data_IF_656195121263
#
_entry.id   IF_656195121263
#
_cell.length_a   1.000
_cell.length_b   1.000
_cell.length_c   1.000
_cell.angle_alpha   90.00
_cell.angle_beta   90.00
_cell.angle_gamma   90.00
#
_symmetry.space_group_name_H-M   'P 1'
#
loop_
_entity.id
_entity.type
_entity.pdbx_description
1 polymer ?
#
# COMPACT_ATOMS: atom_id res chain seq x y z
N UNK A 1 9.83 20.90 13.46
CA UNK A 1 9.21 21.84 14.64
C UNK A 1 7.94 21.24 14.47
N UNK A 2 7.45 21.44 15.88
CA UNK A 2 5.73 21.20 16.58
C UNK A 2 5.44 22.37 16.85
N UNK A 3 4.01 22.55 17.14
CA UNK A 3 2.62 23.23 17.39
C UNK A 3 1.76 22.31 17.65
N UNK A 4 1.01 22.82 19.07
CA UNK A 4 -0.42 22.17 19.32
C UNK A 4 -1.60 23.00 19.22
N UNK A 5 -2.46 22.53 18.19
CA UNK A 5 -3.47 23.75 17.76
C UNK A 5 -4.72 23.21 17.72
N UNK A 6 -5.67 24.12 18.47
CA UNK A 6 -7.41 23.47 18.57
C UNK A 6 -7.59 23.73 16.95
N UNK A 7 -8.35 22.64 16.72
CA UNK A 7 -9.08 23.29 14.86
C UNK A 7 -10.36 22.44 14.67
N UNK A 8 -11.45 22.86 14.47
CA UNK A 8 -12.62 22.01 13.45
C UNK A 8 -12.07 20.56 12.66
N UNK A 9 -12.49 19.54 13.24
CA UNK A 9 -11.84 18.46 12.70
C UNK A 9 -12.39 18.26 11.38
N UNK A 10 -13.30 18.70 11.08
CA UNK A 10 -13.95 19.05 8.81
C UNK A 10 -12.80 19.81 8.63
N UNK A 11 -12.01 20.51 9.06
CA UNK A 11 -10.89 21.53 8.14
C UNK A 11 -9.75 20.22 8.21
N UNK A 12 -9.81 18.99 8.36
CA UNK A 12 -8.58 18.13 8.49
C UNK A 12 -9.26 17.12 6.93
N UNK A 13 -7.64 17.29 5.78
CA UNK A 13 -8.07 16.11 5.12
C UNK A 13 -7.32 14.81 5.13
N UNK A 14 -7.75 14.10 4.75
CA UNK A 14 -7.42 12.62 3.86
C UNK A 14 -6.72 12.66 3.60
N UNK A 15 -5.64 12.25 3.13
CA UNK A 15 -4.46 12.11 1.88
C UNK A 15 -4.96 10.95 1.43
N UNK A 16 -4.54 10.12 0.17
CA UNK A 16 -4.57 9.11 -0.54
C UNK A 16 -3.91 8.33 -0.05
N UNK A 17 -2.89 8.00 0.51
CA UNK A 17 -2.00 6.99 0.98
C UNK A 17 -2.34 6.91 2.43
N UNK A 18 -3.50 7.68 2.74
CA UNK A 18 -3.70 6.53 4.25
C UNK A 18 -4.60 5.62 4.18
N UNK A 19 -4.52 4.41 5.09
CA UNK A 19 -4.73 2.99 4.83
C UNK A 19 -6.93 3.09 4.69
N UNK A 20 -7.35 2.01 4.43
CA UNK A 20 -8.71 1.95 3.95
C UNK A 20 -9.22 2.55 5.77
N UNK A 21 -10.35 3.24 6.00
CA UNK A 21 -10.68 3.51 7.15
C UNK A 21 -11.52 2.63 8.05
N UNK A 22 -11.90 1.98 8.99
CA UNK A 22 -12.54 0.88 9.35
C UNK A 22 -13.58 1.93 10.48
N UNK A 23 -14.88 2.61 9.89
CA UNK A 23 -15.97 2.81 10.13
C UNK A 23 -16.20 2.72 11.52
N UNK A 24 -16.00 1.55 12.21
CA UNK A 24 -16.43 0.83 13.03
C UNK A 24 -15.60 1.30 14.27
N UNK A 25 -14.23 1.03 14.23
CA UNK A 25 -13.09 1.85 14.74
C UNK A 25 -13.50 3.11 15.36
N UNK A 26 -14.18 3.90 14.17
CA UNK A 26 -14.26 5.51 14.48
C UNK A 26 -15.20 5.66 15.40
N UNK A 27 -16.63 4.89 14.53
CA UNK A 27 -17.56 4.89 15.59
C UNK A 27 -17.06 4.90 17.06
N UNK A 28 -16.75 3.75 17.55
CA UNK A 28 -16.53 3.45 19.05
C UNK A 28 -15.64 4.48 19.39
N UNK A 29 -14.46 5.28 18.80
CA UNK A 29 -13.96 6.00 19.31
C UNK A 29 -14.85 7.21 19.87
N UNK A 30 -15.72 7.51 19.00
CA UNK A 30 -16.69 8.61 19.14
C UNK A 30 -18.00 8.84 20.28
N UNK A 31 -18.26 6.89 20.87
CA UNK A 31 -19.12 6.61 21.60
C UNK A 31 -18.20 6.67 22.67
N UNK A 32 -16.71 6.28 23.32
CA UNK A 32 -16.36 6.11 24.00
C UNK A 32 -15.00 7.15 24.09
N UNK A 33 -15.60 8.40 23.70
CA UNK A 33 -14.63 9.37 23.96
C UNK A 33 -14.05 9.90 25.26
N UNK A 34 -12.74 9.69 25.81
CA UNK A 34 -11.90 10.42 27.01
C UNK A 34 -11.14 10.83 26.48
N UNK A 35 -10.75 12.62 27.06
CA UNK A 35 -10.00 13.40 26.72
C UNK A 35 -8.71 13.10 27.25
N UNK A 36 -8.68 12.15 28.64
CA UNK A 36 -7.41 11.53 29.33
C UNK A 36 -6.80 10.45 28.19
N UNK A 37 -7.42 9.81 27.50
CA UNK A 37 -7.24 8.63 26.42
C UNK A 37 -6.73 9.46 25.10
N UNK A 38 -6.92 10.65 25.25
CA UNK A 38 -6.92 11.51 23.96
C UNK A 38 -5.58 11.61 23.25
N UNK A 39 -5.38 11.31 22.63
CA UNK A 39 -3.42 10.80 21.97
C UNK A 39 -3.67 11.94 20.59
N UNK A 40 -2.97 13.11 20.34
CA UNK A 40 -2.82 14.04 19.86
C UNK A 40 -2.69 13.66 18.29
N UNK A 41 -3.93 13.85 17.33
CA UNK A 41 -3.65 13.38 16.15
C UNK A 41 -3.08 14.12 15.74
N UNK A 42 -1.55 13.71 14.72
CA UNK A 42 -0.47 14.39 13.95
C UNK A 42 -0.99 15.00 12.43
N UNK A 43 -0.98 16.33 12.75
CA UNK A 43 -0.93 16.97 11.43
C UNK A 43 -0.18 17.55 10.48
N UNK A 44 0.17 17.63 9.20
CA UNK A 44 0.84 18.39 8.34
C UNK A 44 0.44 19.58 7.54
N UNK A 45 0.85 20.84 7.13
CA UNK A 45 0.56 21.71 6.44
C UNK A 45 1.07 21.29 5.17
N UNK A 46 0.11 20.82 3.77
CA UNK A 46 0.36 20.43 2.64
C UNK A 46 -0.44 21.39 1.74
N UNK A 47 0.24 22.07 0.71
CA UNK A 47 -0.62 22.47 -0.27
C UNK A 47 -2.06 23.79 0.52
N UNK A 48 -1.31 24.32 1.56
CA UNK A 48 -2.27 25.18 2.12
C UNK A 48 -3.61 24.38 3.06
N UNK A 49 -3.71 23.41 3.01
CA UNK A 49 -4.30 22.42 3.76
C UNK A 49 -3.59 21.52 4.52
N UNK A 50 -4.69 21.11 6.26
CA UNK A 50 -3.87 20.45 6.97
C UNK A 50 -4.45 18.98 6.61
N UNK A 51 -3.46 18.07 6.82
CA UNK A 51 -3.25 17.15 5.99
C UNK A 51 -2.79 15.97 7.40
N UNK A 52 -3.88 14.51 7.41
CA UNK A 52 -3.34 14.04 8.28
C UNK A 52 -2.14 13.09 8.11
N UNK A 53 -1.40 13.03 9.26
CA UNK A 53 -0.12 12.05 9.20
C UNK A 53 -0.81 10.78 10.24
N UNK A 54 -0.91 10.97 11.27
CA UNK A 54 -1.58 9.84 12.02
C UNK A 54 -2.67 10.30 13.07
N UNK A 55 -3.91 9.51 13.07
CA UNK A 55 -5.10 9.64 13.86
C UNK A 55 -6.35 9.93 13.02
N UNK A 56 -6.01 9.29 12.10
CA UNK A 56 -7.46 9.26 11.05
C UNK A 56 -8.63 8.91 11.64
N UNK A 57 -8.69 7.81 12.58
CA UNK A 57 -9.82 6.99 13.07
C UNK A 57 -9.99 8.28 14.38
N UNK A 58 -9.20 8.78 14.97
CA UNK A 58 -9.37 9.59 16.10
C UNK A 58 -10.00 11.19 15.69
N UNK A 59 -9.70 11.18 14.24
CA UNK A 59 -10.21 12.68 13.66
C UNK A 59 -11.54 12.54 13.18
N UNK A 60 -12.00 10.92 12.46
CA UNK A 60 -13.37 10.52 12.19
C UNK A 60 -14.09 10.16 13.22
N UNK A 61 -13.58 9.88 14.30
CA UNK A 61 -14.44 9.87 15.34
C UNK A 61 -15.13 11.36 15.74
N UNK A 62 -14.02 11.61 15.77
CA UNK A 62 -14.56 13.61 16.49
C UNK A 62 -15.44 13.66 15.90
N UNK A 63 -15.39 13.90 14.57
CA UNK A 63 -16.49 13.84 13.36
C UNK A 63 -17.99 13.89 13.82
N UNK A 64 -17.83 12.22 13.55
CA UNK A 64 -19.10 11.52 14.05
C UNK A 64 -19.43 11.74 15.30
N UNK A 65 -18.86 11.94 16.46
CA UNK A 65 -18.88 12.76 17.92
C UNK A 65 -19.46 13.99 18.35
N UNK A 66 -19.47 14.43 16.82
CA UNK A 66 -19.83 15.72 16.75
C UNK A 66 -18.97 16.70 17.86
N UNK A 67 -18.11 16.80 17.55
CA UNK A 67 -16.89 17.60 18.09
C UNK A 67 -16.78 19.12 17.19
N UNK A 68 -16.84 20.02 18.24
CA UNK A 68 -16.57 21.57 17.22
C UNK A 68 -14.90 21.56 16.99
N UNK A 69 -14.03 21.22 17.99
CA UNK A 69 -12.75 21.20 17.99
C UNK A 69 -11.98 20.27 18.58
N UNK A 70 -10.78 19.84 17.90
CA UNK A 70 -10.23 18.98 18.76
C UNK A 70 -8.55 19.43 18.74
N UNK A 71 -7.77 19.00 19.70
CA UNK A 71 -6.43 19.56 19.96
C UNK A 71 -5.60 18.81 18.68
N UNK A 72 -4.99 18.64 18.20
CA UNK A 72 -3.71 17.90 17.45
C UNK A 72 -2.29 18.53 17.34
N UNK A 73 -1.29 17.60 16.98
CA UNK A 73 -0.01 18.19 16.71
C UNK A 73 0.27 18.51 15.62
N UNK A 74 0.76 20.00 14.81
CA UNK A 74 0.86 20.04 13.73
C UNK A 74 2.77 19.95 13.94
N UNK A 75 3.02 18.93 12.75
CA UNK A 75 4.26 19.20 11.93
C UNK A 75 4.69 19.64 11.01
N UNK A 76 5.53 20.93 11.80
CA UNK A 76 6.16 21.55 10.85
C UNK A 76 7.29 21.86 10.26
N UNK A 77 7.30 21.97 8.82
CA UNK A 77 8.70 22.23 7.79
C UNK A 77 9.22 20.62 7.24
N UNK A 78 7.97 19.77 7.87
CA UNK A 78 7.85 18.41 7.34
C UNK A 78 7.16 17.91 5.56
N UNK A 79 7.80 17.64 5.17
CA UNK A 79 7.07 17.35 3.57
C UNK A 79 6.68 16.23 3.46
N UNK A 80 5.87 16.15 2.03
CA UNK A 80 4.81 14.71 1.90
C UNK A 80 5.47 13.53 1.93
N UNK A 81 7.01 13.30 1.37
CA UNK A 81 7.51 12.41 1.78
C UNK A 81 7.85 11.76 3.43
N UNK A 82 8.04 12.63 4.06
CA UNK A 82 8.67 12.93 5.40
C UNK A 82 7.47 12.57 6.13
N UNK A 83 6.44 12.69 5.65
CA UNK A 83 4.98 12.31 6.37
C UNK A 83 4.31 11.01 6.22
N UNK A 84 4.81 10.12 5.03
CA UNK A 84 4.69 8.83 4.75
C UNK A 84 6.01 8.11 5.01
N UNK A 85 7.15 8.30 4.99
CA UNK A 85 8.13 7.55 5.92
C UNK A 85 7.24 7.52 7.79
N UNK A 86 7.00 8.84 7.76
CA UNK A 86 6.45 8.89 9.40
C UNK A 86 5.63 7.85 9.85
N UNK A 87 4.09 7.64 8.79
CA UNK A 87 3.07 6.84 8.86
C UNK A 87 3.83 5.58 8.95
N UNK A 88 4.72 4.95 7.41
CA UNK A 88 5.33 3.72 7.52
C UNK A 88 5.91 3.37 8.59
N UNK A 89 6.86 4.08 9.47
CA UNK A 89 7.24 3.89 10.75
C UNK A 89 6.41 3.35 11.75
N UNK A 90 5.48 3.58 11.61
CA UNK A 90 4.16 3.85 13.14
C UNK A 90 4.12 2.34 13.22
N UNK A 91 4.21 1.37 12.13
CA UNK A 91 3.98 0.14 11.67
C UNK A 91 4.10 -0.80 13.43
N UNK A 92 5.09 -0.56 13.74
CA UNK A 92 6.45 -1.24 14.65
C UNK A 92 5.64 -1.36 16.03
N UNK A 93 4.96 -0.33 16.84
CA UNK A 93 4.16 -0.48 17.71
C UNK A 93 2.64 -0.58 17.62
N UNK A 94 2.08 -0.65 16.40
CA UNK A 94 0.51 -0.17 16.43
C UNK A 94 0.28 -1.41 15.72
N UNK A 95 -0.85 -1.85 15.12
CA UNK A 95 -1.21 -2.96 14.07
C UNK A 95 -0.51 -2.59 13.01
N UNK A 96 0.28 -4.04 12.55
CA UNK A 96 1.36 -3.36 11.23
C UNK A 96 0.19 -3.93 10.24
N UNK A 97 1.00 -2.80 9.40
CA UNK A 97 0.15 -2.01 7.93
C UNK A 97 0.27 -3.35 7.67
N UNK A 98 -1.28 -3.61 6.47
CA UNK A 98 -1.63 -4.48 5.51
C UNK A 98 -0.24 -4.29 4.51
N UNK A 99 0.26 -5.29 3.48
CA UNK A 99 1.12 -4.99 2.48
C UNK A 99 0.57 -4.06 1.42
N UNK A 100 -1.13 -3.95 1.53
CA UNK A 100 -1.89 -3.28 0.29
C UNK A 100 -1.53 -1.27 0.53
N UNK A 101 -1.66 -1.76 1.87
CA UNK A 101 -1.79 -0.10 2.70
C UNK A 101 -0.36 0.13 2.31
N UNK A 102 1.11 -0.55 2.76
CA UNK A 102 2.18 -0.35 2.67
C UNK A 102 1.75 0.39 1.17
N UNK A 103 1.98 -0.63 0.41
CA UNK A 103 2.29 -0.33 -1.11
C UNK A 103 1.61 0.92 -1.69
N UNK A 104 0.51 1.02 -1.59
CA UNK A 104 -0.33 2.46 -2.10
C UNK A 104 0.72 3.70 -1.48
N UNK A 105 0.85 3.77 -0.27
CA UNK A 105 1.72 4.68 0.62
C UNK A 105 3.21 4.64 -0.41
N UNK A 106 3.64 4.15 -0.31
CA UNK A 106 5.15 3.30 -0.81
C UNK A 106 4.95 4.20 -2.38
N UNK A 107 4.29 3.68 -2.98
CA UNK A 107 4.01 4.17 -4.38
C UNK A 107 3.65 5.90 -4.61
N UNK A 108 3.15 6.71 -3.60
CA UNK A 108 3.03 7.96 -3.62
C UNK A 108 4.07 8.22 -2.89
N UNK A 109 5.29 7.97 -1.99
CA UNK A 109 6.20 8.01 -1.56
C UNK A 109 7.37 8.02 -3.37
N UNK A 110 7.17 7.52 -4.47
CA UNK A 110 7.82 7.09 -5.51
C UNK A 110 9.10 6.55 -5.09
N UNK A 111 8.72 4.99 -4.27
CA UNK A 111 10.21 4.28 -3.68
C UNK A 111 9.78 3.39 -5.04
N UNK A 112 11.60 3.51 -5.51
CA UNK A 112 11.91 2.49 -6.73
C UNK A 112 11.18 1.63 -6.86
N UNK A 113 11.78 0.43 -5.83
CA UNK A 113 10.71 -0.40 -6.03
C UNK A 113 10.08 -0.93 -6.41
N UNK A 114 8.68 -0.14 -5.93
CA UNK A 114 7.18 -0.27 -5.88
C UNK A 114 6.76 0.63 -6.95
N UNK A 115 7.59 1.21 -7.55
CA UNK A 115 7.23 1.92 -8.88
C UNK A 115 7.85 0.66 -9.91
N UNK A 116 9.15 0.43 -9.77
CA UNK A 116 9.42 -1.25 -10.60
C UNK A 116 8.36 -1.76 -10.64
N UNK A 117 7.82 -2.23 -9.55
CA UNK A 117 6.89 -2.98 -9.12
C UNK A 117 5.70 -3.03 -10.11
N UNK A 118 5.29 -1.54 -9.95
CA UNK A 118 4.13 -1.65 -10.86
C UNK A 118 4.28 -1.54 -12.60
N UNK A 119 5.18 -0.35 -12.69
CA UNK A 119 5.82 -0.42 -13.88
C UNK A 119 5.88 -2.25 -14.70
N UNK A 120 6.40 -3.47 -14.00
CA UNK A 120 6.77 -4.77 -14.63
C UNK A 120 5.39 -4.85 -15.11
N UNK A 121 4.25 -5.19 -13.76
CA UNK A 121 2.88 -5.62 -13.70
C UNK A 121 2.02 -4.75 -14.86
N UNK A 122 2.15 -3.78 -14.98
CA UNK A 122 1.29 -2.98 -16.73
C UNK A 122 1.86 -3.67 -17.31
N UNK A 123 3.34 -3.59 -17.30
CA UNK A 123 3.56 -4.21 -18.95
C UNK A 123 3.60 -5.31 -19.16
N UNK A 124 2.55 -6.65 -18.34
CA UNK A 124 2.46 -8.05 -18.08
C UNK A 124 0.86 -7.76 -18.26
N UNK A 125 0.17 -6.74 -18.11
CA UNK A 125 -1.33 -6.39 -18.07
C UNK A 125 -1.86 -7.53 -16.67
N UNK A 126 -0.97 -7.03 -15.69
CA UNK A 126 -1.54 -7.88 -14.23
C UNK A 126 -1.70 -6.56 -13.22
N UNK A 127 -2.92 -6.79 -12.81
CA UNK A 127 -3.14 -5.46 -11.43
C UNK A 127 -1.96 -6.04 -10.05
N UNK A 128 -1.87 -5.00 -9.08
CA UNK A 128 -1.03 -5.32 -8.25
C UNK A 128 -2.22 -5.42 -7.38
N UNK A 129 -2.55 -6.48 -6.22
CA UNK A 129 -3.32 -5.75 -5.04
C UNK A 129 -3.36 -4.65 -4.08
N UNK A 130 -4.58 -3.56 -4.12
CA UNK A 130 -4.80 -2.63 -3.24
C UNK A 130 -3.70 -1.35 -3.70
N UNK A 131 -3.33 -1.98 -5.33
CA UNK A 131 -3.75 -0.70 -6.47
C UNK A 131 -4.73 0.39 -6.58
N UNK A 132 -4.68 1.56 -6.27
CA UNK A 132 -5.58 2.28 -6.20
C UNK A 132 -6.08 2.86 -7.77
N UNK A 133 -5.11 2.61 -8.37
CA UNK A 133 -4.95 3.31 -9.61
C UNK A 133 -4.63 1.60 -10.59
N UNK A 134 -5.45 0.08 -10.89
CA UNK A 134 -4.27 -0.47 -11.60
C UNK A 134 -5.14 -0.17 -12.61
N UNK A 135 -4.12 -1.45 -13.69
CA UNK A 135 -3.96 -1.34 -15.20
C UNK A 135 -5.43 -1.34 -15.55
N UNK A 136 -6.34 -1.04 -16.74
CA UNK A 136 -7.38 -1.49 -17.37
C UNK A 136 -7.47 -3.08 -17.90
N UNK A 137 -8.52 -4.01 -17.48
CA UNK A 137 -8.45 -5.27 -18.26
C UNK A 137 -7.40 -6.12 -17.93
N UNK A 138 -7.21 -6.22 -16.32
CA UNK A 138 -6.03 -6.96 -16.35
C UNK A 138 -6.23 -8.90 -16.37
N UNK A 139 -5.38 -9.47 -16.91
CA UNK A 139 -5.63 -11.33 -16.70
C UNK A 139 -5.48 -11.59 -15.76
N UNK A 140 -4.72 -10.73 -14.68
CA UNK A 140 -4.68 -11.61 -13.16
C UNK A 140 -3.88 -9.87 -12.24
N UNK A 141 -4.69 -10.38 -10.92
CA UNK A 141 -3.99 -9.71 -9.80
C UNK A 141 -2.81 -10.26 -9.13
N UNK A 142 -1.58 -9.74 -9.02
CA UNK A 142 -0.32 -10.18 -8.04
C UNK A 142 -0.90 -10.08 -6.45
N UNK A 143 -1.26 -10.86 -6.03
CA UNK A 143 -1.56 -11.25 -4.80
C UNK A 143 -0.51 -11.06 -3.69
N UNK A 144 0.91 -11.36 -4.13
CA UNK A 144 1.91 -11.63 -3.43
C UNK A 144 3.19 -10.12 -3.17
N UNK A 145 2.16 -9.66 -3.22
CA UNK A 145 3.24 -7.93 -2.80
C UNK A 145 4.71 -7.92 -2.69
N UNK A 146 5.24 -8.49 -1.17
CA UNK A 146 6.21 -8.77 -0.84
C UNK A 146 7.21 -9.15 -1.75
N UNK A 147 6.86 -10.38 -2.44
CA UNK A 147 7.49 -11.30 -3.40
C UNK A 147 8.10 -10.61 -4.38
N UNK A 148 6.76 -9.88 -4.61
CA UNK A 148 7.00 -9.11 -6.07
C UNK A 148 7.87 -8.08 -5.71
N UNK A 149 7.59 -7.15 -4.46
CA UNK A 149 8.69 -5.99 -4.35
C UNK A 149 10.18 -6.38 -4.16
N UNK A 150 10.04 -7.59 -2.97
CA UNK A 150 11.30 -8.28 -3.17
C UNK A 150 12.66 -8.73 -4.88
N UNK A 151 11.59 -9.21 -5.60
CA UNK A 151 11.96 -9.87 -6.85
C UNK A 151 12.21 -7.79 -7.82
N UNK A 152 11.14 -7.38 -7.69
CA UNK A 152 11.37 -5.58 -8.51
C UNK A 152 12.62 -5.35 -7.68
N UNK A 153 12.80 -5.23 -6.66
CA UNK A 153 14.04 -4.69 -5.70
C UNK A 153 15.44 -5.42 -6.40
N UNK A 154 15.73 -6.21 -6.33
CA UNK A 154 16.80 -7.52 -6.29
C UNK A 154 17.21 -8.33 -7.69
N UNK A 155 16.11 -8.60 -8.41
CA UNK A 155 15.96 -8.83 -10.10
C UNK A 155 15.01 -8.96 -10.65
N UNK A 156 14.77 -7.27 -10.72
CA UNK A 156 13.37 -6.98 -12.17
C UNK A 156 13.34 -7.81 -13.23
N UNK A 157 14.75 -8.31 -13.59
CA UNK A 157 14.13 -8.63 -15.21
C UNK A 157 13.52 -10.46 -15.11
N UNK A 158 13.84 -10.76 -13.65
CA UNK A 158 13.50 -12.29 -13.54
C UNK A 158 11.78 -12.04 -13.25
N UNK A 159 11.59 -11.23 -12.23
CA UNK A 159 10.02 -10.72 -12.15
C UNK A 159 9.15 -10.65 -13.51
N UNK A 160 9.87 -10.21 -14.32
CA UNK A 160 9.12 -9.82 -15.86
C UNK A 160 9.30 -10.90 -16.49
N UNK A 161 10.41 -12.11 -16.27
CA UNK A 161 9.54 -13.08 -17.01
C UNK A 161 8.74 -14.08 -16.28
N UNK A 162 8.94 -14.43 -15.23
CA UNK A 162 8.32 -14.92 -13.96
C UNK A 162 6.30 -14.14 -14.82
N UNK A 163 6.08 -13.28 -14.54
CA UNK A 163 4.88 -12.94 -15.26
C UNK A 163 4.12 -12.93 -16.88
N UNK A 164 5.20 -12.60 -17.52
CA UNK A 164 5.26 -12.92 -18.66
C UNK A 164 4.98 -14.36 -19.07
N UNK A 165 5.51 -15.55 -18.62
CA UNK A 165 5.36 -16.89 -18.60
C UNK A 165 4.09 -17.43 -17.98
N UNK A 166 3.62 -17.01 -16.67
CA UNK A 166 2.46 -17.00 -16.20
C UNK A 166 1.05 -16.39 -17.21
N UNK A 167 1.39 -15.04 -17.88
CA UNK A 167 0.72 -14.91 -18.80
C UNK A 167 0.17 -15.58 -20.01
N UNK A 168 1.30 -16.13 -20.77
CA UNK A 168 1.78 -16.85 -21.81
C UNK A 168 0.90 -18.26 -21.43
N UNK A 169 1.00 -18.79 -20.62
CA UNK A 169 0.29 -19.90 -20.31
C UNK A 169 -1.31 -20.28 -19.61
N UNK A 170 -1.79 -19.03 -19.65
CA UNK A 170 -2.78 -18.48 -19.95
C UNK A 170 -3.48 -19.68 -18.30
N UNK A 171 -2.95 -19.31 -17.27
CA UNK A 171 -3.42 -20.10 -16.39
C UNK A 171 -5.09 -19.33 -15.45
N UNK A 172 -5.68 -17.98 -15.88
CA UNK A 172 -6.23 -17.76 -15.22
C UNK A 172 -7.94 -17.72 -16.61
N UNK A 173 -7.49 -18.46 -17.29
CA UNK A 173 -8.23 -18.20 -18.91
C UNK A 173 -9.60 -18.94 -18.12
N UNK A 174 -10.94 -18.17 -18.43
CA UNK A 174 -12.21 -18.38 -18.38
C UNK A 174 -12.58 -18.63 -16.78
N UNK A 175 -11.37 -17.79 -15.80
CA UNK A 175 -11.92 -17.42 -14.48
C UNK A 175 -12.26 -15.56 -14.13
N UNK A 176 -12.69 -15.10 -13.74
CA UNK A 176 -12.83 -13.85 -13.49
C UNK A 176 -11.02 -13.32 -13.01
N UNK A 177 -11.19 -12.29 -13.11
CA UNK A 177 -9.95 -11.92 -12.20
C UNK A 177 -9.48 -12.13 -10.63
N UNK A 178 -10.52 -11.79 -10.22
CA UNK A 178 -10.17 -12.14 -8.68
C UNK A 178 -10.27 -13.84 -8.43
N UNK A 179 -10.96 -14.64 -8.97
CA UNK A 179 -10.77 -15.91 -8.65
C UNK A 179 -9.38 -16.49 -9.21
N UNK A 180 -9.17 -15.96 -10.26
CA UNK A 180 -7.72 -16.64 -10.33
C UNK A 180 -6.69 -16.61 -9.59
N UNK A 181 -6.20 -17.70 -9.42
CA UNK A 181 -4.54 -17.84 -8.77
C UNK A 181 -3.15 -17.97 -9.16
N UNK A 182 -3.04 -17.37 -10.36
CA UNK A 182 -2.15 -18.09 -11.28
C UNK A 182 -0.95 -16.85 -10.25
N UNK A 183 -1.24 -15.62 -10.30
CA UNK A 183 -0.25 -14.62 -9.77
C UNK A 183 -0.19 -14.56 -8.04
N UNK A 184 -0.38 -15.70 -6.87
CA UNK A 184 0.03 -15.75 -6.07
C UNK A 184 1.38 -16.06 -5.78
N UNK A 185 1.16 -15.91 -4.12
CA UNK A 185 2.77 -16.62 -3.60
C UNK A 185 3.55 -17.79 -4.09
N UNK A 186 2.55 -18.67 -3.81
CA UNK A 186 3.04 -19.87 -4.27
C UNK A 186 3.49 -19.92 -5.75
N UNK A 187 2.96 -19.60 -6.54
CA UNK A 187 2.95 -19.58 -7.98
C UNK A 187 4.69 -18.86 -8.00
N UNK A 188 4.70 -17.59 -7.55
CA UNK A 188 5.85 -16.86 -7.71
C UNK A 188 6.89 -17.82 -7.28
N UNK A 189 6.80 -18.12 -5.92
CA UNK A 189 8.07 -18.43 -5.37
C UNK A 189 8.27 -19.67 -5.86
N UNK A 190 7.18 -20.57 -6.74
CA UNK A 190 8.13 -21.93 -7.71
C UNK A 190 8.21 -21.75 -8.31
N UNK A 191 8.04 -20.41 -9.52
CA UNK A 191 8.86 -20.19 -10.95
C UNK A 191 10.49 -19.39 -10.07
N UNK A 192 10.39 -18.40 -9.42
CA UNK A 192 11.66 -18.10 -8.65
C UNK A 192 12.94 -19.51 -7.99
N UNK A 193 12.01 -20.81 -7.63
CA UNK A 193 12.93 -21.77 -7.63
C UNK A 193 13.21 -22.41 -8.90
N UNK A 194 12.79 -22.45 -9.88
CA UNK A 194 12.37 -23.23 -10.86
C UNK A 194 14.00 -22.05 -11.58
N UNK A 195 13.69 -21.05 -12.03
CA UNK A 195 14.36 -20.18 -12.73
C UNK A 195 16.22 -20.45 -11.46
N UNK A 196 15.97 -20.17 -10.38
CA UNK A 196 17.54 -20.59 -9.85
C UNK A 196 18.01 -22.17 -9.90
N UNK A 197 17.16 -22.91 -10.04
CA UNK A 197 17.87 -24.52 -10.48
C UNK A 197 18.31 -24.46 -11.93
N UNK A 198 17.53 -23.81 -12.45
CA UNK A 198 17.84 -23.82 -13.85
C UNK A 198 19.27 -23.25 -14.80
N UNK A 199 19.41 -21.68 -13.64
CA UNK A 199 19.96 -20.68 -14.33
C UNK A 199 21.44 -21.00 -13.89
N UNK A 200 22.05 -22.36 -12.96
CA UNK A 200 22.82 -23.33 -12.71
C UNK A 200 23.35 -24.37 -13.66
N UNK A 201 22.30 -24.74 -14.72
CA UNK A 201 22.31 -25.67 -15.86
C UNK A 201 22.51 -25.37 -17.26
N UNK A 202 23.05 -23.95 -17.66
CA UNK A 202 22.35 -23.89 -19.07
C UNK A 202 21.45 -23.74 -19.57
N UNK A 203 20.29 -24.50 -18.99
CA UNK A 203 19.30 -24.27 -19.59
C UNK A 203 17.98 -23.47 -19.77
N UNK A 204 18.20 -23.25 -21.38
CA UNK A 204 17.03 -21.46 -21.55
C UNK A 204 15.92 -21.81 -21.11
N UNK A 205 15.20 -21.18 -19.80
CA UNK A 205 14.00 -21.57 -19.43
C UNK A 205 12.47 -21.45 -20.56
N UNK A 206 12.76 -19.85 -21.41
CA UNK A 206 11.98 -19.49 -22.27
C UNK A 206 11.82 -20.61 -23.03
N UNK A 207 12.63 -21.81 -23.74
CA UNK A 207 12.23 -22.75 -24.64
C UNK A 207 11.37 -23.81 -23.65
N UNK A 208 11.63 -24.08 -22.39
CA UNK A 208 10.75 -25.14 -22.20
C UNK A 208 9.28 -24.95 -21.87
N UNK A 209 9.41 -23.31 -22.34
CA UNK A 209 7.44 -23.13 -22.19
C UNK A 209 6.90 -22.69 -23.82
N UNK A 210 7.62 -23.04 -24.73
CA UNK A 210 7.02 -22.59 -26.15
C UNK A 210 6.40 -24.10 -27.08
#
# INVERSE_FOLDING_TARGET
>A
EKAIININPLLIHVPTWQRELDVNRAKRIASDYNPYKWELPKVMLHNKKLVIVDGEHRIIGAVFGGMKFVQVEVLIGVTEADAIELFLSQGDDRRRMSPQDTYSAALEAKKEEYVTLKRICNNNHVAVKGDQEPIKNPIGILTSISDGISLAKNNPDLLNRILSIIGKLQWNAGKSVHEGKAYTAKVIRVFKKLYAYYSGREIEMDRTFE
#
